data_IF_570372473667
#
_entry.id   IF_570372473667
#
_cell.length_a   1.000
_cell.length_b   1.000
_cell.length_c   1.000
_cell.angle_alpha   90.00
_cell.angle_beta   90.00
_cell.angle_gamma   90.00
#
_symmetry.space_group_name_H-M   'P 1'
#
loop_
_entity.id
_entity.type
_entity.pdbx_description
1 polymer ?
#
# COMPACT_ATOMS: atom_id res chain seq x y z
N UNK A 1 3.73 55.36 -14.57
CA UNK A 1 3.03 53.90 -15.11
C UNK A 1 3.50 52.90 -14.37
N UNK A 2 2.89 52.43 -13.73
CA UNK A 2 2.93 51.23 -12.43
C UNK A 2 2.47 49.90 -12.87
N UNK A 3 3.81 48.89 -12.73
CA UNK A 3 3.39 47.42 -13.17
C UNK A 3 3.85 46.46 -12.06
N UNK A 4 3.78 46.38 -10.79
CA UNK A 4 4.35 45.39 -10.01
C UNK A 4 3.91 44.41 -10.49
N UNK A 5 4.90 43.38 -10.13
CA UNK A 5 4.83 41.74 -11.20
C UNK A 5 4.49 41.38 -9.79
N UNK A 6 3.49 40.75 -9.16
CA UNK A 6 3.11 40.27 -8.01
C UNK A 6 3.35 38.87 -8.07
N UNK A 7 4.60 37.92 -7.79
CA UNK A 7 4.81 36.89 -7.70
C UNK A 7 4.00 36.22 -6.67
N UNK A 8 2.59 36.00 -7.29
CA UNK A 8 1.77 35.31 -6.73
C UNK A 8 2.10 33.61 -6.09
N UNK A 9 2.32 33.52 -4.93
CA UNK A 9 2.46 32.21 -4.79
C UNK A 9 1.52 31.15 -4.61
N UNK A 10 1.11 30.26 -5.84
CA UNK A 10 0.27 29.60 -6.41
C UNK A 10 0.73 28.35 -5.36
N UNK A 11 0.17 28.23 -4.16
CA UNK A 11 -0.17 27.75 -3.24
C UNK A 11 -0.84 26.17 -4.07
N UNK A 12 0.07 25.61 -4.22
CA UNK A 12 -0.46 24.01 -5.13
C UNK A 12 -1.63 23.17 -4.21
N UNK A 13 -2.89 23.63 -4.17
CA UNK A 13 -3.99 23.14 -3.18
C UNK A 13 -3.92 21.25 -3.73
N UNK A 14 -3.35 20.74 -3.25
CA UNK A 14 -3.09 19.15 -2.81
C UNK A 14 -4.52 18.56 -2.38
N UNK A 15 -5.48 18.74 -2.64
CA UNK A 15 -6.67 18.20 -2.17
C UNK A 15 -6.29 17.09 -2.88
N UNK A 16 -5.73 15.74 -2.38
CA UNK A 16 -6.01 14.43 -2.24
C UNK A 16 -7.32 14.61 -3.03
N UNK A 17 -7.43 14.02 -4.47
CA UNK A 17 -8.53 13.35 -4.81
C UNK A 17 -9.58 12.17 -4.22
N UNK A 18 -10.62 12.62 -3.55
CA UNK A 18 -11.73 11.91 -3.02
C UNK A 18 -11.76 10.43 -2.93
N UNK A 19 -11.11 9.50 -4.45
CA UNK A 19 -10.98 8.09 -4.93
C UNK A 19 -9.57 7.61 -4.53
N UNK A 20 -8.42 8.54 -4.69
CA UNK A 20 -7.09 8.19 -3.69
C UNK A 20 -7.37 8.08 -2.25
N UNK A 21 -8.00 8.61 -1.63
CA UNK A 21 -8.17 8.44 0.04
C UNK A 21 -8.71 6.98 -0.04
N UNK A 22 -10.33 6.93 -0.92
CA UNK A 22 -10.68 5.51 -0.87
C UNK A 22 -10.12 4.41 -1.43
N UNK A 23 -9.18 4.87 -1.83
CA UNK A 23 -8.51 3.43 -2.49
C UNK A 23 -7.20 2.99 -0.69
N UNK A 24 -6.32 4.13 -0.18
CA UNK A 24 -5.80 3.92 0.87
C UNK A 24 -6.74 3.08 1.95
N UNK A 25 -7.90 3.99 2.03
CA UNK A 25 -8.98 3.32 3.31
C UNK A 25 -9.30 1.49 2.72
N UNK A 26 -8.98 1.55 1.60
CA UNK A 26 -9.91 0.26 0.97
C UNK A 26 -8.34 -0.92 1.60
N UNK A 27 -7.35 -0.27 0.61
CA UNK A 27 -6.01 -0.93 1.30
C UNK A 27 -5.67 -0.99 2.70
N UNK A 28 -5.61 -0.24 3.81
CA UNK A 28 -5.81 -0.38 5.09
C UNK A 28 -6.22 -1.15 5.71
N UNK A 29 -7.89 -1.05 5.83
CA UNK A 29 -9.26 -2.21 6.12
C UNK A 29 -8.63 -3.72 5.58
N UNK A 30 -8.11 -3.91 4.03
CA UNK A 30 -7.69 -5.27 3.41
C UNK A 30 -6.92 -5.91 4.50
N UNK A 31 -5.38 -5.28 5.05
CA UNK A 31 -4.18 -5.41 5.85
C UNK A 31 -5.17 -5.71 7.18
N UNK A 32 -5.80 -4.83 7.73
CA UNK A 32 -7.11 -5.17 9.01
C UNK A 32 -7.61 -6.20 9.06
N UNK A 33 -8.32 -7.05 7.90
CA UNK A 33 -9.03 -8.07 7.79
C UNK A 33 -8.13 -9.76 7.45
N UNK A 34 -6.86 -9.04 6.65
CA UNK A 34 -5.63 -10.13 7.08
C UNK A 34 -5.28 -9.98 7.91
N UNK A 35 -4.54 -9.11 9.05
CA UNK A 35 -4.49 -9.90 10.55
C UNK A 35 -5.09 -10.47 11.02
N UNK A 36 -6.54 -10.35 11.11
CA UNK A 36 -7.68 -10.95 12.16
C UNK A 36 -8.03 -12.31 11.56
N UNK A 37 -7.81 -12.87 9.98
CA UNK A 37 -8.08 -13.88 9.18
C UNK A 37 -6.79 -14.93 9.54
N UNK A 38 -5.70 -14.32 9.66
CA UNK A 38 -4.48 -15.31 9.82
C UNK A 38 -5.22 -16.01 11.22
N UNK A 39 -5.09 -14.84 11.99
CA UNK A 39 -5.63 -15.56 13.37
C UNK A 39 -6.45 -16.53 13.82
N UNK A 40 -7.89 -15.70 13.05
CA UNK A 40 -8.93 -16.48 13.00
C UNK A 40 -8.79 -18.26 12.40
N UNK A 41 -7.78 -18.32 11.69
CA UNK A 41 -7.29 -19.69 10.60
C UNK A 41 -6.37 -20.69 11.84
N UNK A 42 -5.55 -19.88 12.69
CA UNK A 42 -4.73 -20.33 13.54
C UNK A 42 -5.95 -20.50 14.84
N UNK A 43 -6.88 -19.89 15.22
CA UNK A 43 -7.85 -20.14 16.39
C UNK A 43 -8.62 -21.52 15.85
N UNK A 44 -8.56 -21.82 14.69
CA UNK A 44 -9.62 -22.64 14.27
C UNK A 44 -9.10 -24.32 14.33
N UNK A 45 -7.71 -24.37 14.98
CA UNK A 45 -7.30 -25.56 15.11
C UNK A 45 -7.51 -26.44 13.97
N UNK A 46 -6.72 -26.06 12.54
CA UNK A 46 -7.61 -26.86 11.30
C UNK A 46 -8.73 -27.52 10.89
N UNK A 47 -9.48 -25.88 10.83
CA UNK A 47 -11.09 -26.43 10.63
C UNK A 47 -12.18 -27.04 11.56
N UNK A 48 -11.40 -27.46 13.02
CA UNK A 48 -12.08 -28.33 13.84
C UNK A 48 -13.51 -27.41 14.51
N UNK A 49 -12.85 -25.77 14.43
CA UNK A 49 -14.62 -24.54 14.99
C UNK A 49 -14.66 -24.40 13.81
N UNK A 50 -16.12 -24.66 13.67
CA UNK A 50 -16.34 -24.28 11.80
C UNK A 50 -16.99 -23.03 11.92
N UNK A 51 -17.28 -22.09 13.17
CA UNK A 51 -17.82 -20.68 13.25
C UNK A 51 -16.28 -19.74 12.83
N UNK A 52 -15.32 -20.00 13.72
CA UNK A 52 -14.24 -19.63 13.31
C UNK A 52 -13.28 -20.02 11.56
N UNK A 53 -13.66 -21.19 11.29
CA UNK A 53 -13.05 -21.10 10.25
C UNK A 53 -13.72 -20.39 9.07
N UNK A 54 -15.02 -20.27 9.84
CA UNK A 54 -15.96 -19.77 8.50
C UNK A 54 -16.09 -18.51 8.53
N UNK A 55 -15.74 -17.33 9.89
CA UNK A 55 -15.12 -16.29 9.79
C UNK A 55 -14.36 -15.48 8.90
N UNK A 56 -13.28 -16.94 9.41
CA UNK A 56 -11.62 -16.70 8.69
C UNK A 56 -12.04 -16.78 6.85
N UNK A 57 -12.64 -17.06 6.72
CA UNK A 57 -13.05 -17.57 4.87
C UNK A 57 -13.88 -16.42 4.44
N UNK A 58 -14.78 -15.62 5.54
CA UNK A 58 -15.30 -14.97 4.94
C UNK A 58 -14.31 -13.13 5.17
N UNK A 59 -13.88 -13.49 6.17
CA UNK A 59 -12.61 -11.68 6.08
C UNK A 59 -11.71 -11.91 5.18
N UNK A 60 -11.08 -13.30 4.49
CA UNK A 60 -10.65 -13.46 3.05
C UNK A 60 -10.86 -12.77 2.58
N UNK A 61 -12.77 -13.41 1.68
CA UNK A 61 -12.86 -13.03 0.78
C UNK A 61 -13.37 -11.41 0.67
N UNK A 62 -13.47 -10.67 2.01
CA UNK A 62 -13.83 -9.52 2.01
C UNK A 62 -12.60 -8.74 1.81
N UNK A 63 -11.46 -8.88 2.85
CA UNK A 63 -9.99 -8.80 2.22
C UNK A 63 -9.73 -8.35 0.36
N UNK A 64 -9.78 -9.62 0.11
CA UNK A 64 -9.33 -9.93 -1.51
C UNK A 64 -10.17 -8.77 -2.44
N UNK A 65 -11.73 -8.92 -1.65
CA UNK A 65 -12.27 -7.40 -2.75
C UNK A 65 -12.01 -6.10 -2.18
N UNK A 66 -11.59 -5.82 -1.03
CA UNK A 66 -10.94 -5.16 -0.75
C UNK A 66 -9.61 -4.52 -1.27
N UNK A 67 -8.68 -4.95 -1.52
CA UNK A 67 -7.41 -5.75 -2.11
C UNK A 67 -7.22 -5.46 -3.78
N UNK A 68 -8.81 -5.75 -4.43
CA UNK A 68 -8.70 -5.79 -5.81
C UNK A 68 -9.53 -4.26 -6.10
N UNK A 69 -10.35 -3.96 -5.34
CA UNK A 69 -10.70 -2.26 -5.52
C UNK A 69 -9.54 -1.60 -5.05
N UNK A 70 -8.48 -1.29 -4.69
CA UNK A 70 -7.30 -0.77 -4.04
C UNK A 70 -6.19 -1.04 -5.44
N UNK A 71 -6.26 -2.05 -5.98
CA UNK A 71 -5.00 -2.31 -7.10
C UNK A 71 -5.80 -1.48 -8.00
N UNK A 72 -6.96 -1.00 -8.49
CA UNK A 72 -7.85 -0.25 -9.13
C UNK A 72 -7.02 1.25 -9.23
N UNK A 73 -6.39 1.74 -7.97
CA UNK A 73 -5.88 3.20 -7.79
C UNK A 73 -4.27 3.30 -7.59
N UNK A 74 -4.08 2.35 -6.74
CA UNK A 74 -2.74 2.01 -6.51
C UNK A 74 -1.78 0.70 -7.33
N UNK A 75 -0.78 1.31 -7.68
CA UNK A 75 0.30 0.22 -8.72
C UNK A 75 0.50 -0.89 -7.96
N UNK A 76 0.49 -1.65 -8.86
CA UNK A 76 0.35 -3.20 -8.60
C UNK A 76 1.66 -3.38 -7.63
N UNK A 77 2.91 -3.06 -8.03
CA UNK A 77 4.28 -3.25 -7.42
C UNK A 77 4.28 -2.60 -5.50
N UNK A 78 3.22 -1.16 -5.62
CA UNK A 78 2.32 -0.52 -3.98
C UNK A 78 2.45 -1.46 -3.31
N UNK A 79 0.85 -1.57 -3.99
CA UNK A 79 0.18 -2.78 -3.67
C UNK A 79 0.41 -4.36 -2.66
N UNK A 80 1.30 -4.71 -3.58
CA UNK A 80 2.27 -6.09 -3.23
C UNK A 80 3.14 -5.71 -2.29
N UNK A 81 4.43 -4.65 -2.18
CA UNK A 81 4.96 -4.21 -1.48
C UNK A 81 4.16 -4.29 0.05
N UNK A 82 3.02 -3.73 0.10
CA UNK A 82 2.28 -3.65 1.61
C UNK A 82 1.63 -5.11 2.05
N UNK A 83 1.68 -6.19 0.90
CA UNK A 83 1.48 -7.23 1.10
C UNK A 83 2.27 -8.00 1.78
N UNK A 84 3.73 -7.44 1.57
CA UNK A 84 5.45 -8.18 2.31
C UNK A 84 4.68 -7.39 3.84
N UNK A 85 4.51 -6.21 3.62
CA UNK A 85 4.60 -5.37 4.95
C UNK A 85 3.65 -6.15 6.01
N UNK A 86 2.28 -6.50 5.57
CA UNK A 86 1.27 -7.35 6.24
C UNK A 86 1.51 -8.43 7.22
N UNK A 87 2.50 -9.17 5.96
CA UNK A 87 2.90 -10.66 6.62
C UNK A 87 4.22 -10.43 7.76
N UNK A 88 4.75 -9.21 7.87
CA UNK A 88 5.64 -8.92 8.80
C UNK A 88 5.19 -8.49 10.12
N UNK A 89 3.85 -7.99 9.79
CA UNK A 89 2.69 -7.38 10.88
C UNK A 89 2.21 -9.03 11.61
N UNK A 90 1.58 -9.57 10.77
CA UNK A 90 1.49 -10.87 11.49
C UNK A 90 2.34 -11.60 11.62
N UNK A 91 3.93 -11.42 11.48
CA UNK A 91 4.88 -12.67 12.24
C UNK A 91 5.42 -12.38 13.17
N UNK A 92 5.40 -10.29 13.81
CA UNK A 92 5.51 -9.87 14.94
C UNK A 92 4.45 -10.03 15.35
N UNK A 93 3.05 -10.04 15.51
CA UNK A 93 1.91 -10.17 16.36
C UNK A 93 1.95 -11.78 16.79
N UNK A 94 2.36 -12.85 16.15
CA UNK A 94 2.38 -14.48 16.47
C UNK A 94 3.49 -14.53 16.93
N UNK A 95 4.72 -13.86 17.03
CA UNK A 95 6.06 -13.93 18.21
C UNK A 95 5.09 -13.46 19.37
N UNK A 96 5.03 -12.18 19.52
CA UNK A 96 4.38 -11.53 20.61
C UNK A 96 3.40 -12.35 21.61
N UNK A 97 2.00 -13.11 20.89
CA UNK A 97 1.09 -13.68 21.47
C UNK A 97 1.05 -15.36 21.39
N UNK A 98 1.73 -15.77 20.17
CA UNK A 98 1.85 -17.45 20.27
C UNK A 98 3.11 -17.94 20.79
N UNK A 99 3.64 -16.95 21.60
CA UNK A 99 4.89 -17.75 22.16
C UNK A 99 5.93 -18.28 21.30
N UNK A 100 5.85 -17.98 20.19
CA UNK A 100 6.65 -18.92 19.21
C UNK A 100 8.12 -18.11 19.40
N UNK A 101 9.80 -18.97 19.71
CA UNK A 101 10.48 -18.47 19.85
C UNK A 101 11.13 -17.53 18.55
N UNK A 102 11.46 -16.57 18.52
CA UNK A 102 12.34 -15.96 17.76
C UNK A 102 13.98 -15.82 17.62
N UNK A 103 13.73 -16.95 16.32
CA UNK A 103 15.81 -17.15 16.26
C UNK A 103 16.31 -15.79 15.23
N UNK A 104 17.57 -16.07 15.18
CA UNK A 104 18.14 -14.97 14.53
C UNK A 104 17.77 -15.35 13.20
N UNK A 105 17.87 -16.47 12.57
CA UNK A 105 17.01 -16.31 11.09
C UNK A 105 15.73 -15.88 11.09
N UNK A 106 14.64 -16.25 11.86
CA UNK A 106 13.32 -15.36 11.63
C UNK A 106 13.63 -13.85 11.64
N UNK A 107 14.12 -13.46 13.15
CA UNK A 107 14.58 -11.66 13.13
C UNK A 107 15.05 -11.10 11.54
N UNK A 108 16.35 -11.72 10.98
CA UNK A 108 16.77 -11.38 9.65
C UNK A 108 15.79 -11.74 8.73
N UNK A 109 15.02 -12.62 8.37
CA UNK A 109 14.04 -12.59 7.42
C UNK A 109 13.06 -11.79 7.33
N UNK A 110 12.57 -11.05 8.59
CA UNK A 110 11.71 -10.11 9.16
C UNK A 110 12.01 -8.98 8.43
N UNK A 111 13.37 -9.04 9.00
CA UNK A 111 14.05 -7.02 8.52
C UNK A 111 14.17 -7.17 7.21
N UNK A 112 14.69 -7.99 5.98
CA UNK A 112 14.27 -8.45 4.72
C UNK A 112 13.44 -7.98 4.19
N UNK A 113 12.09 -8.59 4.72
CA UNK A 113 10.32 -8.26 3.94
C UNK A 113 9.89 -7.05 4.40
N UNK A 114 10.54 -6.51 5.36
CA UNK A 114 10.73 -4.70 5.91
C UNK A 114 11.16 -3.85 5.00
N UNK A 115 12.24 -4.45 4.78
CA UNK A 115 13.43 -3.53 3.58
C UNK A 115 13.09 -3.82 2.82
N UNK A 116 12.86 -4.81 2.16
CA UNK A 116 12.17 -4.93 0.56
C UNK A 116 10.80 -3.96 0.22
N UNK A 117 9.60 -4.36 1.34
CA UNK A 117 8.89 -3.43 1.50
C UNK A 117 8.87 -2.09 1.51
N UNK A 118 9.84 -1.61 2.02
CA UNK A 118 9.98 -0.23 2.04
C UNK A 118 10.33 0.31 0.99
N UNK A 119 11.82 -0.37 0.53
CA UNK A 119 12.43 -0.30 -0.75
C UNK A 119 11.40 0.03 -2.40
N UNK A 120 10.52 -0.86 -2.73
CA UNK A 120 9.48 -0.78 -3.40
C UNK A 120 8.26 0.38 -3.46
N UNK A 121 8.55 0.76 -1.88
CA UNK A 121 7.47 1.85 -2.14
C UNK A 121 8.07 3.13 -2.39
N UNK A 122 9.42 3.37 -1.72
CA UNK A 122 9.90 4.66 -2.20
C UNK A 122 10.13 4.44 -3.72
N UNK A 123 10.30 3.76 -4.42
CA UNK A 123 10.92 3.87 -5.88
C UNK A 123 9.69 4.49 -7.02
N UNK A 124 8.58 3.71 -6.40
CA UNK A 124 7.17 4.95 -7.26
C UNK A 124 7.09 6.38 -6.91
N UNK A 125 7.90 6.43 -5.86
CA UNK A 125 7.68 8.14 -5.58
C UNK A 125 8.55 8.97 -6.62
N UNK A 126 9.84 8.29 -6.75
CA UNK A 126 10.96 8.64 -8.01
C UNK A 126 10.43 8.43 -9.46
N UNK A 127 9.56 7.22 -9.70
CA UNK A 127 9.25 7.72 -10.47
C UNK A 127 8.13 8.41 -11.18
N UNK A 128 7.61 9.15 -10.25
CA UNK A 128 6.34 10.23 -10.39
C UNK A 128 7.01 11.93 -10.12
N UNK A 129 8.32 11.72 -9.98
CA UNK A 129 9.35 12.95 -9.74
C UNK A 129 9.89 13.46 -11.36
N UNK A 130 10.36 12.36 -12.41
CA UNK A 130 11.05 12.19 -12.99
C UNK A 130 10.63 12.39 -14.58
N UNK A 131 9.08 13.32 -14.79
CA UNK A 131 8.83 12.65 -16.22
C UNK A 131 9.36 14.23 -16.81
N UNK A 132 10.22 14.13 -17.64
CA UNK A 132 11.14 15.21 -18.83
C UNK A 132 10.01 15.95 -19.32
N UNK A 133 9.68 17.37 -18.89
CA UNK A 133 9.26 18.42 -19.70
C UNK A 133 9.17 17.86 -21.41
N UNK A 134 7.86 16.84 -21.85
CA UNK A 134 8.50 17.26 -23.19
C UNK A 134 8.51 18.67 -23.78
N UNK A 135 9.39 18.82 -24.09
CA UNK A 135 9.62 20.53 -24.82
C UNK A 135 8.89 20.33 -26.34
N UNK A 136 7.73 20.75 -26.74
CA UNK A 136 7.00 20.73 -27.82
C UNK A 136 7.36 21.03 -28.83
N UNK A 137 7.92 20.14 -29.80
CA UNK A 137 9.03 20.83 -31.24
C UNK A 137 7.99 21.81 -31.49
N UNK A 138 8.73 23.27 -31.77
CA UNK A 138 8.03 24.29 -32.32
C UNK A 138 7.71 23.97 -33.55
N UNK A 139 6.43 23.87 -33.89
CA UNK A 139 5.93 24.42 -35.22
C UNK A 139 6.44 24.84 -36.45
N UNK A 140 7.26 24.54 -37.24
CA UNK A 140 7.79 25.24 -38.60
C UNK A 140 6.49 26.05 -39.50
N UNK A 141 5.99 27.00 -39.12
CA UNK A 141 5.21 27.27 -39.57
C UNK A 141 4.58 28.87 -39.11
N UNK A 142 5.22 30.19 -39.42
CA UNK A 142 4.84 31.37 -40.08
C UNK A 142 5.06 32.69 -39.76
N UNK A 143 6.13 33.03 -41.43
CA UNK A 143 6.21 34.47 -41.33
C UNK A 143 6.91 34.82 -42.63
N UNK A 144 6.79 34.89 -43.63
CA UNK A 144 6.13 35.97 -44.82
C UNK A 144 7.46 36.51 -45.11
#
# INVERSE_FOLDING_TARGET
>A
MAEAGRHRSAGKDRRPTRRGIQAWTALFLAIALDVVQVFALDASAGFTHPLLATAAILAFVAELVLFTLALRLVPPTNAYALLGLSTAAVSVISIGWLGEQITIIKALALLAVIAGSVLLNGDARAASAGSPRRTSPGSPGAKA
#
